data_IF_181149356058
#
_entry.id   IF_181149356058
#
_cell.length_a   1.000
_cell.length_b   1.000
_cell.length_c   1.000
_cell.angle_alpha   90.00
_cell.angle_beta   90.00
_cell.angle_gamma   90.00
#
_symmetry.space_group_name_H-M   'P 1'
#
loop_
_entity.id
_entity.type
_entity.pdbx_description
1 polymer ?
#
# COMPACT_ATOMS: atom_id res chain seq x y z
N UNK A 1 30.54 18.11 24.64
CA UNK A 1 29.46 17.81 24.24
C UNK A 1 29.26 16.41 24.02
N UNK A 2 28.04 15.95 24.19
CA UNK A 2 27.34 14.40 23.99
C UNK A 2 27.17 14.71 22.21
N UNK A 3 27.50 14.33 21.54
CA UNK A 3 26.72 14.43 19.65
C UNK A 3 25.65 14.71 19.71
N UNK A 4 24.96 15.79 19.68
CA UNK A 4 23.24 15.64 19.46
C UNK A 4 22.64 15.93 17.80
N UNK A 5 22.81 14.03 17.59
CA UNK A 5 22.91 13.63 16.14
C UNK A 5 21.03 12.96 16.48
N UNK A 6 20.20 13.93 16.37
CA UNK A 6 18.55 13.41 16.94
C UNK A 6 18.07 12.90 15.56
N UNK A 7 18.30 11.47 15.13
CA UNK A 7 17.63 10.64 14.16
C UNK A 7 16.07 10.56 13.98
N UNK A 8 15.60 10.73 13.53
CA UNK A 8 13.69 10.61 13.37
C UNK A 8 13.55 8.84 13.60
N UNK A 9 12.31 9.43 14.21
CA UNK A 9 11.83 7.70 14.86
C UNK A 9 11.59 7.34 13.24
N UNK A 10 11.72 7.51 12.35
CA UNK A 10 11.15 6.97 10.88
C UNK A 10 12.70 6.12 10.52
N UNK A 11 13.32 6.74 10.55
CA UNK A 11 14.97 6.66 10.01
C UNK A 11 15.41 5.48 11.40
N UNK A 12 15.12 5.56 12.59
CA UNK A 12 15.45 4.76 13.78
C UNK A 12 15.12 3.29 13.49
N UNK A 13 13.57 3.53 12.84
CA UNK A 13 12.46 2.41 12.82
C UNK A 13 13.29 1.54 11.44
N UNK A 14 13.72 2.23 10.12
CA UNK A 14 14.60 1.22 9.18
C UNK A 14 15.77 0.96 9.40
N UNK A 15 16.17 1.68 10.24
CA UNK A 15 17.93 1.01 10.53
C UNK A 15 17.68 -0.38 11.49
N UNK A 16 16.74 -0.07 12.90
CA UNK A 16 16.48 -1.48 13.55
C UNK A 16 15.91 -2.19 12.31
N UNK A 17 14.82 -2.38 11.74
CA UNK A 17 14.22 -4.08 11.04
C UNK A 17 15.29 -4.00 10.21
N UNK A 18 16.26 -3.33 9.46
CA UNK A 18 17.79 -4.07 8.56
C UNK A 18 18.35 -4.83 9.19
N UNK A 19 18.57 -4.29 10.75
CA UNK A 19 19.57 -5.22 11.78
C UNK A 19 19.32 -6.19 12.28
N UNK A 20 17.53 -6.62 11.97
CA UNK A 20 16.95 -7.84 13.12
C UNK A 20 17.43 -8.96 11.79
N UNK A 21 17.99 -9.86 12.90
CA UNK A 21 18.61 -11.24 12.60
C UNK A 21 17.76 -12.48 12.17
N UNK A 22 16.65 -12.12 12.60
CA UNK A 22 15.42 -13.25 12.56
C UNK A 22 13.91 -12.57 12.38
N UNK A 23 13.51 -13.02 11.24
CA UNK A 23 11.81 -12.64 11.00
C UNK A 23 11.03 -13.36 11.81
N UNK A 24 11.27 -14.45 12.31
CA UNK A 24 10.06 -15.98 12.58
C UNK A 24 9.05 -15.01 13.42
N UNK A 25 9.62 -14.08 14.45
CA UNK A 25 8.36 -13.39 15.23
C UNK A 25 7.74 -12.11 14.44
N UNK A 26 7.78 -11.89 12.95
CA UNK A 26 6.85 -11.25 12.55
C UNK A 26 6.46 -11.73 10.78
N UNK A 27 6.77 -12.99 10.63
CA UNK A 27 6.37 -14.17 9.74
C UNK A 27 4.16 -13.33 9.42
N UNK A 28 4.46 -13.51 10.18
CA UNK A 28 2.18 -12.91 10.62
C UNK A 28 2.24 -12.07 9.94
N UNK A 29 3.03 -10.92 9.95
CA UNK A 29 3.33 -9.60 9.93
C UNK A 29 3.29 -8.64 8.29
N UNK A 30 4.47 -10.01 7.50
CA UNK A 30 4.73 -9.89 6.44
C UNK A 30 3.92 -9.29 5.32
N UNK A 31 3.90 -8.52 4.57
CA UNK A 31 2.23 -8.44 3.20
C UNK A 31 2.55 -9.58 2.40
N UNK A 32 1.37 -9.85 1.82
CA UNK A 32 0.93 -11.47 1.32
C UNK A 32 1.21 -11.12 0.15
N UNK A 33 1.79 -12.19 -0.12
CA UNK A 33 2.70 -12.60 -1.64
C UNK A 33 2.27 -12.23 -2.58
N UNK A 34 0.70 -12.66 -2.97
CA UNK A 34 -0.35 -11.28 -3.96
C UNK A 34 -0.98 -10.42 -4.21
N UNK A 35 -0.48 -9.61 -2.89
CA UNK A 35 -0.88 -8.04 -2.36
C UNK A 35 0.12 -7.37 -3.45
N UNK A 36 -0.42 -6.38 -3.85
CA UNK A 36 0.61 -5.53 -4.40
C UNK A 36 1.18 -4.10 -3.41
N UNK A 37 2.13 -3.24 -4.14
CA UNK A 37 2.44 -2.19 -3.13
C UNK A 37 1.78 -0.90 -3.60
N UNK A 38 1.44 0.30 -3.43
CA UNK A 38 0.96 1.30 -3.34
C UNK A 38 2.00 2.40 -2.71
N UNK A 39 2.57 3.67 -3.79
CA UNK A 39 3.62 4.51 -3.39
C UNK A 39 2.61 5.43 -2.43
N UNK A 40 2.53 5.35 -0.80
CA UNK A 40 1.84 6.02 0.05
C UNK A 40 2.77 8.03 0.03
N UNK A 41 3.92 7.72 -0.11
CA UNK A 41 4.99 9.09 -0.33
C UNK A 41 5.79 9.08 -1.56
N UNK A 42 5.85 10.56 -2.11
CA UNK A 42 6.39 10.81 -3.50
C UNK A 42 7.78 11.11 -3.83
N UNK A 43 9.01 10.43 -2.47
CA UNK A 43 9.96 10.78 -2.45
C UNK A 43 10.58 9.91 -0.74
N UNK A 44 11.69 9.45 -0.87
CA UNK A 44 12.99 8.68 -0.46
C UNK A 44 14.21 9.27 0.25
N UNK A 45 14.49 9.62 -0.66
CA UNK A 45 15.94 10.89 -0.58
C UNK A 45 16.79 10.48 0.93
N UNK A 46 15.60 11.26 1.61
CA UNK A 46 15.88 11.87 3.03
C UNK A 46 15.95 10.43 4.29
N UNK A 47 15.64 9.49 3.79
CA UNK A 47 15.94 7.74 4.62
C UNK A 47 17.02 7.08 3.80
N UNK A 48 17.44 7.40 3.04
CA UNK A 48 18.99 6.66 2.71
C UNK A 48 18.53 5.24 2.56
N UNK A 49 17.52 4.73 1.31
CA UNK A 49 16.82 3.62 0.94
C UNK A 49 18.24 3.18 0.48
N UNK A 50 18.34 1.77 0.92
CA UNK A 50 20.03 0.52 0.23
C UNK A 50 18.75 0.93 -1.71
N UNK A 51 19.80 0.13 -2.63
CA UNK A 51 19.42 -0.04 -4.03
C UNK A 51 18.76 -0.94 -3.81
N UNK A 52 17.85 -2.09 -3.31
CA UNK A 52 17.04 -2.83 -3.02
C UNK A 52 15.67 -2.40 -2.81
N UNK A 53 15.57 -2.03 -1.57
CA UNK A 53 14.76 -1.15 -0.75
C UNK A 53 14.27 -0.07 -1.77
N UNK A 54 15.23 0.80 -2.96
CA UNK A 54 14.88 2.02 -3.71
C UNK A 54 14.29 0.76 -4.91
N UNK A 55 14.62 -0.20 -5.17
CA UNK A 55 14.32 -1.21 -6.33
C UNK A 55 12.39 -1.45 -6.41
N UNK A 56 12.82 -2.19 -5.08
CA UNK A 56 11.06 -2.42 -4.43
C UNK A 56 10.37 -1.10 -4.89
N UNK A 57 10.41 -0.18 -4.14
CA UNK A 57 9.55 1.03 -4.04
C UNK A 57 9.36 1.86 -5.06
N UNK A 58 10.62 2.00 -6.36
CA UNK A 58 10.09 1.99 -7.88
C UNK A 58 9.00 0.74 -8.25
N UNK A 59 9.07 0.11 -7.94
CA UNK A 59 7.79 -1.39 -8.82
C UNK A 59 6.31 -1.51 -8.03
N UNK A 60 6.45 -0.41 -6.53
CA UNK A 60 5.12 -0.14 -6.15
C UNK A 60 4.30 1.33 -6.65
N UNK A 61 3.67 0.04 -7.63
CA UNK A 61 2.27 1.18 -8.63
C UNK A 61 1.05 0.75 -7.74
N UNK A 62 0.97 -0.22 -7.19
CA UNK A 62 -0.64 -0.35 -6.71
C UNK A 62 -0.85 -1.47 -7.88
N UNK A 63 -0.64 -2.46 -8.63
CA UNK A 63 -0.46 -3.17 -9.66
C UNK A 63 0.09 -4.59 -10.18
N UNK A 64 1.34 -4.58 -9.26
CA UNK A 64 2.57 -5.07 -9.39
C UNK A 64 2.43 -5.97 -8.35
N UNK A 65 2.07 -7.45 -8.13
CA UNK A 65 2.32 -8.33 -6.77
C UNK A 65 3.53 -8.62 -6.52
N UNK A 66 3.71 -8.65 -5.03
CA UNK A 66 4.93 -9.14 -4.73
C UNK A 66 5.78 -10.58 -4.98
N UNK A 67 5.30 -11.41 -5.70
CA UNK A 67 6.02 -12.38 -6.30
C UNK A 67 6.14 -11.66 -7.80
N UNK A 68 5.82 -10.99 -7.94
CA UNK A 68 6.44 -10.70 -9.59
C UNK A 68 7.45 -9.40 -9.28
N UNK A 69 7.46 -8.66 -8.53
CA UNK A 69 8.13 -7.52 -7.81
C UNK A 69 9.66 -8.65 -7.99
N UNK A 70 9.58 -9.95 -6.93
CA UNK A 70 10.43 -10.96 -6.57
C UNK A 70 11.17 -11.13 -7.83
N UNK A 71 10.55 -11.39 -8.68
CA UNK A 71 11.01 -11.78 -9.96
C UNK A 71 11.65 -11.02 -11.07
N UNK A 72 11.24 -9.64 -10.97
CA UNK A 72 11.99 -8.53 -11.90
C UNK A 72 13.09 -8.46 -11.08
N UNK A 73 13.09 -8.24 -9.68
CA UNK A 73 14.44 -8.15 -8.94
C UNK A 73 15.41 -9.16 -8.62
N UNK A 74 14.86 -9.89 -9.45
CA UNK A 74 16.22 -11.46 -9.18
C UNK A 74 16.46 -11.54 -7.36
N UNK A 75 14.65 -11.61 -6.69
CA UNK A 75 15.11 -12.32 -5.40
C UNK A 75 14.30 -12.81 -4.67
N UNK A 76 14.55 -13.33 -3.72
CA UNK A 76 13.74 -14.36 -2.93
C UNK A 76 12.46 -13.43 -2.25
N UNK A 77 11.23 -14.15 -3.11
CA UNK A 77 9.59 -13.70 -2.31
C UNK A 77 10.16 -12.95 -0.82
N UNK A 78 10.39 -13.96 -0.18
CA UNK A 78 10.80 -13.88 1.66
C UNK A 78 11.45 -12.28 1.45
N UNK A 79 12.60 -11.88 0.74
CA UNK A 79 13.35 -10.96 1.03
C UNK A 79 12.75 -10.09 0.45
N UNK A 80 11.75 -9.69 -0.63
CA UNK A 80 11.44 -8.99 -1.31
C UNK A 80 9.84 -8.50 -0.16
N UNK A 81 9.33 -9.56 0.82
CA UNK A 81 8.18 -9.27 1.73
C UNK A 81 9.01 -8.79 2.91
N UNK A 82 10.19 -8.73 3.19
CA UNK A 82 10.91 -8.29 4.14
C UNK A 82 10.85 -6.64 4.51
N UNK A 83 11.51 -6.37 2.78
CA UNK A 83 11.38 -5.55 2.62
C UNK A 83 10.39 -3.91 2.93
N UNK A 84 9.75 -4.96 1.81
CA UNK A 84 8.24 -4.35 1.93
C UNK A 84 7.63 -4.02 3.20
N UNK A 85 7.41 -5.05 4.26
CA UNK A 85 7.30 -4.49 5.84
C UNK A 85 8.11 -3.55 6.10
N UNK A 86 9.67 -3.23 5.90
CA UNK A 86 9.78 -1.96 6.14
C UNK A 86 9.47 -0.94 5.61
N UNK A 87 9.47 -1.09 4.39
CA UNK A 87 9.13 0.42 3.68
C UNK A 87 7.60 0.96 4.14
N UNK A 88 6.62 -0.13 4.42
CA UNK A 88 5.06 0.14 5.16
C UNK A 88 5.35 0.77 6.89
N UNK A 89 6.21 0.06 7.14
CA UNK A 89 6.97 0.50 8.61
C UNK A 89 7.12 1.74 8.70
N UNK A 90 7.76 2.44 7.71
CA UNK A 90 8.27 3.49 7.74
C UNK A 90 7.37 4.84 6.68
N UNK A 91 6.02 4.25 6.44
CA UNK A 91 5.05 5.20 5.58
C UNK A 91 5.33 5.53 4.19
N UNK A 92 6.31 4.74 3.53
CA UNK A 92 7.07 5.00 2.50
C UNK A 92 6.03 4.52 1.13
N UNK A 93 4.80 3.13 1.65
CA UNK A 93 4.41 2.30 0.82
C UNK A 93 3.54 2.10 1.55
N UNK A 94 2.10 1.66 1.35
CA UNK A 94 1.12 0.68 1.50
C UNK A 94 0.78 -0.39 0.50
N UNK A 95 0.09 -1.74 1.52
CA UNK A 95 -0.10 -2.92 0.61
C UNK A 95 -1.83 -2.93 0.04
N UNK A 96 -1.65 -3.22 -0.63
CA UNK A 96 -3.36 -3.40 -1.41
C UNK A 96 -3.17 -4.64 -1.78
N UNK A 97 -4.09 -4.78 -1.19
CA UNK A 97 -5.14 -6.06 -1.91
C UNK A 97 -5.52 -6.19 -3.68
N UNK A 98 -4.98 -7.76 -3.58
CA UNK A 98 -5.15 -7.54 -5.77
C UNK A 98 -6.36 -8.61 -5.47
N UNK A 99 -7.22 -8.14 -6.80
CA UNK A 99 -8.25 -9.27 -6.67
C UNK A 99 -7.72 -10.45 -7.13
N UNK A 100 -8.49 -11.57 -7.05
CA UNK A 100 -7.83 -12.67 -8.03
C UNK A 100 -8.94 -12.67 -9.13
N UNK A 101 -8.02 -13.29 -10.13
CA UNK A 101 -9.57 -13.53 -11.44
C UNK A 101 -10.51 -14.44 -10.76
N UNK A 102 -10.93 -15.18 -10.23
CA UNK A 102 -12.02 -15.81 -9.80
C UNK A 102 -12.97 -14.53 -9.22
N UNK A 103 -12.37 -13.89 -8.05
CA UNK A 103 -13.30 -12.95 -7.29
C UNK A 103 -13.44 -11.72 -8.48
N UNK A 104 -12.73 -10.75 -9.55
CA UNK A 104 -12.91 -10.59 -10.22
C UNK A 104 -14.55 -11.16 -11.53
N UNK A 105 -14.10 -12.29 -11.76
CA UNK A 105 -15.23 -12.92 -12.21
C UNK A 105 -16.72 -13.08 -11.52
N UNK A 106 -16.40 -13.13 -10.62
CA UNK A 106 -17.78 -13.28 -9.47
C UNK A 106 -18.44 -12.16 -9.35
N UNK A 107 -17.46 -10.93 -9.37
CA UNK A 107 -18.10 -9.72 -9.07
C UNK A 107 -18.69 -9.09 -10.69
N UNK A 108 -17.92 -9.69 -11.39
CA UNK A 108 -18.58 -9.27 -12.86
C UNK A 108 -20.12 -9.87 -13.04
N UNK A 109 -19.69 -10.95 -12.68
CA UNK A 109 -21.44 -12.23 -12.55
C UNK A 109 -22.40 -11.39 -11.92
N UNK A 110 -22.35 -10.65 -11.02
CA UNK A 110 -23.08 -10.12 -9.78
C UNK A 110 -23.97 -8.61 -10.52
N UNK A 111 -23.00 -8.25 -11.52
CA UNK A 111 -23.71 -6.64 -12.21
C UNK A 111 -23.47 -5.68 -10.61
N UNK A 112 -22.43 -6.36 -10.07
CA UNK A 112 -21.66 -4.93 -9.37
C UNK A 112 -20.42 -4.17 -9.50
N UNK A 113 -20.70 -3.44 -10.85
CA UNK A 113 -19.84 -2.81 -11.50
C UNK A 113 -18.89 -1.98 -10.51
N UNK A 114 -17.58 -1.92 -10.40
CA UNK A 114 -17.03 -1.49 -9.53
C UNK A 114 -16.79 0.27 -10.03
N UNK A 115 -17.22 0.92 -9.06
CA UNK A 115 -17.18 2.37 -9.47
C UNK A 115 -16.20 3.13 -9.28
N UNK A 116 -15.55 3.24 -10.67
CA UNK A 116 -14.37 3.58 -11.02
C UNK A 116 -14.86 5.60 -10.57
N UNK A 117 -14.01 5.59 -9.44
CA UNK A 117 -13.59 7.16 -9.08
C UNK A 117 -13.13 7.85 -10.33
N UNK A 118 -13.40 7.46 -11.44
CA UNK A 118 -13.11 8.58 -12.85
C UNK A 118 -13.16 9.81 -12.56
N UNK A 119 -12.28 10.55 -12.35
CA UNK A 119 -12.22 12.22 -12.51
C UNK A 119 -12.39 12.22 -13.85
N UNK A 120 -13.74 12.23 -14.75
CA UNK A 120 -13.71 12.53 -15.78
C UNK A 120 -15.16 13.91 -15.70
N UNK A 121 -15.08 14.70 -15.36
CA UNK A 121 -15.49 15.94 -15.91
C UNK A 121 -15.91 16.07 -17.07
N UNK A 122 -17.53 15.30 -17.53
CA UNK A 122 -17.87 16.30 -18.76
C UNK A 122 -19.54 16.19 -18.10
N UNK A 123 -20.49 17.70 -18.42
CA UNK A 123 -21.37 18.16 -18.07
C UNK A 123 -22.36 16.82 -18.41
N UNK A 124 -23.66 16.60 -18.70
CA UNK A 124 -24.63 17.11 -17.96
C UNK A 124 -25.31 16.20 -16.85
N UNK A 125 -26.20 16.63 -15.57
CA UNK A 125 -26.44 15.97 -14.49
C UNK A 125 -26.94 16.28 -13.82
N UNK A 126 -28.50 16.28 -13.29
CA UNK A 126 -29.00 17.65 -12.47
C UNK A 126 -28.72 17.51 -10.92
N UNK A 127 -28.05 18.25 -9.90
CA UNK A 127 -26.82 18.28 -8.69
C UNK A 127 -27.72 18.45 -7.76
N UNK A 128 -29.23 18.34 -8.06
CA UNK A 128 -30.02 18.40 -6.72
C UNK A 128 -30.59 17.10 -6.49
N UNK A 129 -30.85 16.31 -7.02
CA UNK A 129 -31.40 14.83 -6.58
C UNK A 129 -30.39 14.24 -5.59
N UNK A 130 -28.90 14.07 -6.46
CA UNK A 130 -28.03 13.83 -5.34
C UNK A 130 -27.25 13.58 -4.17
N UNK A 131 -27.99 14.69 -3.45
CA UNK A 131 -27.75 14.91 -2.33
C UNK A 131 -28.10 14.84 -0.95
N UNK A 132 -29.61 14.69 -0.96
CA UNK A 132 -30.55 14.49 0.42
C UNK A 132 -30.79 12.71 0.75
N UNK A 133 -30.60 12.40 -0.33
CA UNK A 133 -30.72 10.46 0.19
C UNK A 133 -29.68 9.94 1.07
N UNK A 134 -28.57 10.56 0.08
CA UNK A 134 -27.23 10.27 0.98
C UNK A 134 -26.73 10.74 2.44
N UNK A 135 -27.10 11.83 2.77
CA UNK A 135 -27.21 12.74 4.43
C UNK A 135 -27.98 11.91 5.01
N UNK A 136 -29.43 11.69 4.18
CA UNK A 136 -30.56 11.18 5.25
C UNK A 136 -30.03 9.17 5.99
N UNK A 137 -29.02 9.24 4.65
CA UNK A 137 -28.79 7.33 5.06
C UNK A 137 -27.70 7.44 6.64
N UNK A 138 -26.64 8.76 6.15
CA UNK A 138 -25.67 8.97 6.84
C UNK A 138 -26.03 9.10 8.05
N UNK A 139 -26.87 10.55 8.45
CA UNK A 139 -27.39 11.02 9.80
C UNK A 139 -28.57 9.64 10.47
N UNK A 140 -28.94 8.77 9.74
CA UNK A 140 -29.57 7.70 10.41
C UNK A 140 -28.57 6.22 10.92
N UNK A 141 -27.15 6.30 10.56
CA UNK A 141 -26.22 5.49 10.46
C UNK A 141 -25.60 6.25 11.99
N UNK A 142 -25.57 7.18 12.07
CA UNK A 142 -24.83 8.04 12.94
C UNK A 142 -25.66 8.29 14.17
N UNK A 143 -26.52 8.05 14.33
CA UNK A 143 -27.83 8.35 15.74
C UNK A 143 -27.98 6.61 15.65
N UNK A 144 -27.42 5.26 15.93
CA UNK A 144 -27.19 4.30 16.80
C UNK A 144 -26.41 4.65 17.89
#
# INVERSE_FOLDING_TARGET
EMTGLSISATKATLIGLRALPDWTGLADKLPETTSALSRAMVGHRQLGLDPMEAGVWKLANGSIPLTDIATRLGKSLETVQQISFRLISVGLVAEVPMLTSYQQNYWQSQGLEPVAVGANRTEEDNPQELSNRFVQHLLGFLRR
#
